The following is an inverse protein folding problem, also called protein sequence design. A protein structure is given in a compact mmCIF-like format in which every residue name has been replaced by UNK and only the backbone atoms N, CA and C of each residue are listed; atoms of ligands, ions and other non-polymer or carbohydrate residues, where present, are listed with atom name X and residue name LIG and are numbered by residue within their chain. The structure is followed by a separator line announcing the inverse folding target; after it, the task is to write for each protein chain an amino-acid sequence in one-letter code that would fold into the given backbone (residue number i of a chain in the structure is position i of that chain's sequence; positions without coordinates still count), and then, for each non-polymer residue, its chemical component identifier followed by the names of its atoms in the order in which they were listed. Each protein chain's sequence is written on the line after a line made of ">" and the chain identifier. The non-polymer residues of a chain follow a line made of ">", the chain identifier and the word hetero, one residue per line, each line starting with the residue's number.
data_IF_820353650953
#
_entry.id   IF_820353650953
#
_cell.length_a   1.000
_cell.length_b   1.000
_cell.length_c   1.000
_cell.angle_alpha   90.00
_cell.angle_beta   90.00
_cell.angle_gamma   90.00
#
_symmetry.space_group_name_H-M   'P 1'
#
loop_
_entity.id
_entity.type
_entity.pdbx_description
1 polymer ?
#
# COMPACT_ATOMS: atom_id res chain seq x y z
N UNK A 1 -16.12 -21.94 26.78
CA UNK A 1 -16.01 -20.31 26.43
C UNK A 1 -15.25 -19.99 24.99
N UNK A 2 -14.54 -20.52 24.92
CA UNK A 2 -13.70 -20.24 23.02
C UNK A 2 -15.21 -20.66 22.06
N UNK A 3 -15.62 -21.39 22.22
CA UNK A 3 -16.93 -21.64 21.41
C UNK A 3 -17.86 -20.84 20.76
N UNK A 4 -18.25 -19.64 21.44
CA UNK A 4 -19.11 -19.12 21.74
C UNK A 4 -18.68 -17.59 20.72
N UNK A 5 -16.86 -17.44 21.52
CA UNK A 5 -16.05 -16.26 20.64
C UNK A 5 -16.56 -16.84 19.17
N UNK A 6 -15.65 -17.62 18.98
CA UNK A 6 -15.90 -18.32 17.47
C UNK A 6 -17.10 -18.09 16.69
N UNK A 7 -18.16 -18.30 17.00
CA UNK A 7 -19.27 -18.31 16.18
C UNK A 7 -19.98 -16.95 16.74
N UNK A 8 -19.10 -15.77 17.08
CA UNK A 8 -19.53 -13.98 16.82
C UNK A 8 -18.50 -13.80 15.92
N UNK A 9 -17.73 -14.75 15.57
CA UNK A 9 -16.56 -14.53 14.15
C UNK A 9 -17.52 -15.02 12.77
N UNK A 10 -17.72 -15.81 13.24
CA UNK A 10 -18.52 -16.80 11.73
C UNK A 10 -19.59 -15.43 10.78
N UNK A 11 -19.91 -14.68 11.28
CA UNK A 11 -20.67 -13.42 11.09
C UNK A 11 -19.86 -12.51 9.90
N UNK A 12 -18.58 -12.66 10.16
CA UNK A 12 -18.06 -11.98 9.18
C UNK A 12 -17.14 -12.49 8.55
N UNK A 13 -17.43 -14.04 8.29
CA UNK A 13 -16.28 -14.61 7.31
C UNK A 13 -17.22 -14.92 6.23
N UNK A 14 -17.73 -14.32 5.15
CA UNK A 14 -18.82 -14.03 4.33
C UNK A 14 -18.77 -12.75 3.28
N UNK A 15 -18.06 -11.97 3.56
CA UNK A 15 -17.91 -11.19 2.54
C UNK A 15 -16.46 -10.12 2.55
N UNK A 16 -16.01 -10.71 1.29
CA UNK A 16 -14.62 -10.38 0.34
C UNK A 16 -14.80 -8.96 -0.13
N UNK A 17 -14.79 -8.38 0.91
CA UNK A 17 -14.53 -6.55 1.45
C UNK A 17 -13.66 -6.45 0.04
N UNK A 18 -13.50 -5.70 -0.79
CA UNK A 18 -12.83 -4.89 -1.85
C UNK A 18 -11.51 -4.84 -0.71
N UNK A 19 -10.20 -4.60 -1.25
CA UNK A 19 -9.18 -4.20 -0.66
C UNK A 19 -9.05 -2.69 0.33
N UNK A 20 -9.69 -2.33 -0.68
CA UNK A 20 -10.41 -0.67 0.07
C UNK A 20 -11.03 -0.68 0.99
N UNK A 21 -12.41 -1.65 0.86
CA UNK A 21 -13.15 -1.00 1.48
C UNK A 21 -12.79 -2.05 2.98
N UNK A 22 -11.93 -2.78 3.28
CA UNK A 22 -10.88 -3.77 4.18
C UNK A 22 -10.19 -2.32 4.84
N UNK A 23 -8.85 -1.51 4.19
CA UNK A 23 -8.38 -0.38 4.36
C UNK A 23 -9.35 0.34 4.96
N UNK A 24 -10.58 0.60 4.61
CA UNK A 24 -11.39 2.05 5.14
C UNK A 24 -11.64 1.34 6.56
N UNK A 25 -12.31 0.44 6.85
CA UNK A 25 -12.83 -0.44 8.17
C UNK A 25 -11.47 -0.45 9.10
N UNK A 26 -10.44 -0.89 8.63
CA UNK A 26 -9.25 -0.51 9.36
C UNK A 26 -8.79 0.47 9.93
N UNK A 27 -9.26 1.49 8.75
CA UNK A 27 -8.87 2.96 9.36
C UNK A 27 -9.83 3.69 9.90
N UNK A 28 -11.14 3.37 10.15
CA UNK A 28 -12.13 3.67 11.18
C UNK A 28 -11.77 3.03 12.26
N UNK A 29 -11.51 2.03 12.54
CA UNK A 29 -11.09 0.96 13.43
C UNK A 29 -10.06 1.60 14.69
N UNK A 30 -8.91 2.17 13.52
CA UNK A 30 -7.56 2.98 14.43
C UNK A 30 -8.27 4.39 14.82
N UNK A 31 -8.63 5.26 14.55
CA UNK A 31 -9.66 6.67 14.23
C UNK A 31 -10.03 6.32 15.80
N UNK A 32 -11.13 5.29 16.18
CA UNK A 32 -12.14 5.05 17.22
C UNK A 32 -10.52 4.51 18.23
N UNK A 33 -10.32 4.10 18.03
CA UNK A 33 -8.97 3.46 19.29
C UNK A 33 -8.14 4.44 19.81
N UNK A 34 -7.47 6.06 18.70
CA UNK A 34 -7.20 6.85 19.25
C UNK A 34 -7.72 7.71 19.90
N UNK A 35 -9.24 8.02 19.66
CA UNK A 35 -10.07 9.03 20.09
C UNK A 35 -10.41 8.57 21.83
N UNK A 36 -10.32 6.82 21.77
CA UNK A 36 -10.76 6.31 23.50
C UNK A 36 -9.56 6.70 23.95
N UNK A 37 -8.28 6.50 23.43
CA UNK A 37 -6.85 6.58 24.18
C UNK A 37 -7.04 7.72 24.57
N UNK A 38 -7.02 9.11 23.65
CA UNK A 38 -7.43 10.18 24.49
C UNK A 38 -8.26 10.91 25.40
N UNK A 39 -9.43 10.01 25.12
CA UNK A 39 -10.55 10.27 26.32
C UNK A 39 -10.36 9.69 27.76
N UNK A 40 -9.59 8.36 27.41
CA UNK A 40 -9.05 7.77 28.76
C UNK A 40 -7.97 8.64 29.31
N UNK A 41 -7.05 9.44 28.82
CA UNK A 41 -5.73 10.38 29.27
C UNK A 41 -6.35 11.39 29.90
N UNK A 42 -7.72 11.74 29.17
CA UNK A 42 -8.29 12.85 30.15
C UNK A 42 -9.22 12.74 31.06
N UNK A 43 -9.84 11.74 31.51
CA UNK A 43 -10.30 11.13 32.65
C UNK A 43 -9.24 10.97 33.44
N UNK A 44 -8.30 10.20 33.12
CA UNK A 44 -7.35 10.48 34.06
C UNK A 44 -6.71 11.15 34.34
N UNK A 45 -6.13 12.38 33.86
CA UNK A 45 -5.62 13.36 34.22
C UNK A 45 -6.59 14.40 35.32
N UNK A 46 -8.14 13.99 35.01
CA UNK A 46 -9.33 14.60 36.13
C UNK A 46 -9.21 14.05 37.11
N UNK A 47 -8.89 12.75 37.45
CA UNK A 47 -9.18 12.28 38.41
C UNK A 47 -7.68 12.21 38.98
N UNK A 48 -6.39 12.03 38.87
CA UNK A 48 -5.05 12.07 38.86
C UNK A 48 -4.35 13.09 38.93
N UNK A 49 -4.32 14.07 39.00
CA UNK A 49 -3.27 15.51 39.51
C UNK A 49 -1.77 15.20 39.29
N UNK A 50 -1.38 14.18 39.61
CA UNK A 50 -0.02 14.16 39.64
C UNK A 50 0.85 13.15 38.30
N UNK A 51 -0.05 12.90 37.59
CA UNK A 51 1.18 12.20 36.43
C UNK A 51 0.26 12.55 35.00
N UNK A 52 0.87 13.60 34.52
CA UNK A 52 0.27 14.30 33.75
C UNK A 52 1.27 13.38 31.64
N UNK A 53 -0.08 12.83 31.25
CA UNK A 53 0.03 12.02 30.17
C UNK A 53 0.52 12.83 28.84
N UNK A 54 1.37 13.80 29.08
CA UNK A 54 1.42 14.65 27.58
C UNK A 54 1.76 14.52 26.37
N UNK A 55 2.58 13.32 26.27
CA UNK A 55 2.90 12.43 25.74
C UNK A 55 2.15 11.92 24.99
N UNK A 56 1.42 10.67 25.76
CA UNK A 56 0.30 9.94 25.28
C UNK A 56 -1.02 10.48 24.60
N UNK A 57 -1.29 11.60 25.43
CA UNK A 57 -2.67 12.59 24.56
C UNK A 57 -2.41 13.27 23.77
N UNK A 58 -0.83 14.03 23.41
CA UNK A 58 -0.39 14.36 22.22
C UNK A 58 -0.25 13.14 20.95
N UNK A 59 0.46 12.02 21.50
CA UNK A 59 0.25 11.12 20.12
C UNK A 59 -1.01 10.56 20.02
N UNK A 60 -2.39 10.42 20.78
CA UNK A 60 -3.69 10.16 20.51
C UNK A 60 -3.67 11.30 19.64
N UNK A 61 -4.48 12.60 19.88
CA UNK A 61 -4.67 13.50 18.98
C UNK A 61 -4.03 13.33 18.14
N UNK A 62 -2.53 13.30 17.51
CA UNK A 62 -2.06 13.02 16.33
C UNK A 62 -2.18 11.80 15.70
N UNK A 63 -2.59 10.67 16.31
CA UNK A 63 -3.27 9.86 15.55
C UNK A 63 -4.73 9.90 14.80
N UNK A 64 -5.63 10.42 16.01
CA UNK A 64 -6.62 11.01 15.27
C UNK A 64 -6.88 12.02 14.17
N UNK A 65 -5.81 12.88 14.64
CA UNK A 65 -5.84 13.81 12.90
C UNK A 65 -4.79 13.03 11.96
N UNK A 66 -4.18 12.33 11.59
CA UNK A 66 -4.06 11.20 11.04
C UNK A 66 -4.43 10.11 10.56
N UNK A 67 -5.45 9.62 11.26
CA UNK A 67 -6.60 8.94 10.47
C UNK A 67 -8.02 9.81 10.15
N UNK A 68 -8.01 11.24 10.54
CA UNK A 68 -9.04 11.98 10.09
C UNK A 68 -8.98 12.31 8.28
N UNK A 69 -7.36 12.57 8.18
CA UNK A 69 -7.17 13.00 7.34
C UNK A 69 -7.25 11.82 6.06
N UNK A 70 -6.82 10.73 6.55
CA UNK A 70 -6.96 9.83 6.00
C UNK A 70 -8.68 8.86 5.47
N UNK A 71 -9.80 9.18 6.13
CA UNK A 71 -10.91 9.36 5.94
C UNK A 71 -11.20 10.06 5.10
N UNK A 72 -10.95 11.30 5.11
CA UNK A 72 -11.40 12.06 4.13
C UNK A 72 -11.13 12.10 3.00
N UNK A 73 -9.74 11.53 2.62
CA UNK A 73 -9.41 11.35 1.50
C UNK A 73 -10.03 10.00 0.68
N UNK A 74 -10.43 9.37 1.40
CA UNK A 74 -11.24 7.79 0.96
C UNK A 74 -12.48 8.27 0.40
N UNK A 75 -13.38 9.45 1.59
CA UNK A 75 -14.69 9.65 1.52
C UNK A 75 -14.89 10.57 -0.01
N UNK A 76 -14.27 11.47 0.18
CA UNK A 76 -14.20 12.11 -1.26
C UNK A 76 -13.91 11.36 -2.11
N UNK A 77 -14.79 10.77 -3.23
CA UNK A 77 -14.62 10.40 -4.81
C UNK A 77 -13.84 11.43 -5.21
N UNK A 78 -12.42 11.60 -4.85
CA UNK A 78 -11.22 12.60 -5.40
C UNK A 78 -11.43 11.77 -6.54
N UNK A 79 -11.74 12.10 -7.97
CA UNK A 79 -11.38 11.92 -9.10
C UNK A 79 -9.55 11.88 -9.00
N UNK A 80 -8.86 11.02 -8.24
CA UNK A 80 -7.19 11.46 -7.92
C UNK A 80 -7.24 11.17 -9.89
N UNK A 81 -7.01 11.78 -10.82
CA UNK A 81 -6.29 11.69 -11.73
C UNK A 81 -5.35 10.74 -11.39
N UNK A 82 -5.50 9.37 -11.76
CA UNK A 82 -4.75 7.97 -11.37
C UNK A 82 -2.80 8.75 -12.00
N UNK A 83 -2.02 9.18 -10.88
CA UNK A 83 -1.18 9.25 -10.85
C UNK A 83 -0.48 8.65 -12.10
N UNK A 84 -0.68 9.09 -13.40
CA UNK A 84 0.01 8.39 -14.08
C UNK A 84 1.24 7.33 -13.73
N UNK A 85 1.07 6.50 -13.32
CA UNK A 85 2.18 5.09 -13.03
C UNK A 85 2.98 5.22 -14.43
N UNK A 86 4.19 6.22 -14.35
CA UNK A 86 4.73 6.70 -15.45
C UNK A 86 5.05 5.54 -15.98
N UNK A 87 4.59 5.76 -17.28
CA UNK A 87 3.85 5.18 -18.24
C UNK A 87 5.16 4.04 -18.26
N UNK A 88 4.61 2.96 -17.54
CA UNK A 88 6.44 1.60 -17.79
C UNK A 88 6.31 1.46 -18.97
N UNK A 89 7.36 2.07 -19.47
CA UNK A 89 8.12 2.27 -21.32
C UNK A 89 7.46 1.04 -21.74
N UNK A 90 7.19 0.61 -22.62
CA UNK A 90 6.60 -0.54 -23.08
C UNK A 90 7.56 -1.33 -23.32
N UNK A 91 9.13 -1.52 -23.04
CA UNK A 91 10.13 -2.09 -22.99
C UNK A 91 10.18 -2.67 -21.65
N UNK A 92 10.03 -1.38 -20.71
CA UNK A 92 10.10 -1.97 -19.24
C UNK A 92 9.24 -3.11 -18.94
N UNK A 93 7.86 -2.67 -19.60
CA UNK A 93 6.61 -4.01 -19.31
C UNK A 93 7.17 -5.24 -19.74
N UNK A 94 7.61 -5.20 -21.39
CA UNK A 94 8.19 -6.30 -21.97
C UNK A 94 9.40 -7.18 -21.19
N UNK A 95 10.04 -6.36 -20.98
CA UNK A 95 11.24 -7.06 -20.02
C UNK A 95 10.59 -7.68 -18.77
N UNK A 96 9.69 -7.21 -17.67
CA UNK A 96 9.04 -7.64 -16.88
C UNK A 96 8.14 -8.75 -17.04
N UNK A 97 7.61 -8.64 -18.15
CA UNK A 97 7.15 -9.85 -18.23
C UNK A 97 7.54 -11.58 -18.83
N UNK A 98 8.62 -10.91 -19.60
CA UNK A 98 9.51 -12.36 -20.26
C UNK A 98 10.38 -12.47 -18.60
N UNK A 99 10.46 -12.10 -17.64
CA UNK A 99 11.25 -12.15 -16.45
C UNK A 99 10.22 -13.10 -15.51
N UNK A 100 9.07 -12.57 -15.59
CA UNK A 100 8.28 -13.75 -14.76
C UNK A 100 7.88 -14.93 -15.48
N UNK A 101 8.05 -14.98 -16.90
CA UNK A 101 7.40 -16.06 -17.54
C UNK A 101 8.89 -17.32 -17.75
N UNK A 102 10.03 -16.64 -17.48
CA UNK A 102 11.15 -17.06 -17.64
C UNK A 102 12.15 -17.50 -15.84
N UNK A 103 11.22 -17.28 -14.93
CA UNK A 103 11.95 -16.54 -13.39
C UNK A 103 13.32 -17.26 -13.50
N UNK A 104 13.58 -18.20 -13.06
CA UNK A 104 15.42 -19.48 -13.28
C UNK A 104 16.06 -19.21 -14.19
N UNK A 105 15.93 -19.27 -15.54
CA UNK A 105 15.99 -19.34 -16.68
C UNK A 105 15.95 -18.20 -17.58
N UNK A 106 15.86 -17.16 -16.99
CA UNK A 106 15.95 -15.49 -17.88
C UNK A 106 17.45 -15.17 -18.44
N UNK A 107 17.03 -15.09 -20.09
CA UNK A 107 18.56 -14.86 -20.84
C UNK A 107 18.38 -13.65 -21.50
N UNK A 108 18.92 -12.52 -20.77
CA UNK A 108 18.81 -11.04 -21.60
C UNK A 108 19.13 -11.15 -23.17
N UNK A 109 19.85 -12.05 -23.40
CA UNK A 109 20.04 -12.36 -25.28
C UNK A 109 18.64 -12.42 -25.97
N UNK A 110 17.84 -13.80 -25.18
CA UNK A 110 16.69 -13.87 -26.32
C UNK A 110 15.45 -12.97 -25.88
N UNK A 111 15.80 -12.51 -24.12
CA UNK A 111 14.84 -11.35 -24.68
C UNK A 111 14.99 -9.83 -25.35
N UNK A 112 16.45 -9.52 -25.58
CA UNK A 112 16.68 -8.75 -27.02
C UNK A 112 16.32 -8.79 -27.68
N UNK A 113 16.38 -10.35 -28.53
CA UNK A 113 16.01 -10.90 -29.84
C UNK A 113 14.34 -10.72 -30.07
N UNK A 114 13.69 -11.27 -29.29
CA UNK A 114 12.28 -11.05 -29.31
C UNK A 114 11.65 -9.60 -29.29
N UNK A 115 12.35 -9.19 -28.38
CA UNK A 115 12.09 -7.20 -28.43
C UNK A 115 12.28 -6.77 -29.75
N UNK A 116 13.24 -6.88 -29.91
CA UNK A 116 13.69 -6.67 -31.22
C UNK A 116 12.72 -6.78 -32.30
N UNK A 117 12.43 -7.87 -32.57
CA UNK A 117 11.59 -8.95 -33.38
C UNK A 117 9.93 -8.09 -33.25
N UNK A 118 9.89 -7.45 -31.85
CA UNK A 118 8.78 -6.70 -31.67
C UNK A 118 8.83 -4.66 -32.11
N UNK A 119 9.72 -4.43 -32.17
CA UNK A 119 10.34 -3.45 -32.47
C UNK A 119 10.73 -2.13 -31.23
N UNK A 120 10.14 -3.30 -30.15
CA UNK A 120 10.53 -2.57 -29.15
C UNK A 120 12.31 -1.98 -28.38
N UNK A 121 13.25 -2.51 -29.02
CA UNK A 121 14.80 -2.35 -28.36
C UNK A 121 15.27 -2.05 -29.16
N UNK A 122 14.62 -1.20 -30.28
CA UNK A 122 15.45 -0.20 -31.07
C UNK A 122 16.61 0.91 -30.67
N UNK A 123 16.39 1.56 -29.60
CA UNK A 123 17.21 1.90 -28.69
C UNK A 123 18.84 1.71 -28.07
N UNK A 124 18.66 0.47 -28.15
CA UNK A 124 20.01 -0.73 -27.36
C UNK A 124 20.56 -0.89 -28.70
N UNK A 125 22.00 -0.83 -28.51
CA UNK A 125 22.73 -1.59 -29.78
C UNK A 125 23.23 -3.19 -29.26
N UNK A 126 22.39 -3.31 -27.92
CA UNK A 126 22.75 -5.05 -27.52
C UNK A 126 22.29 -4.89 -26.57
N UNK A 127 21.93 -6.70 -25.82
CA UNK A 127 20.93 -6.95 -24.97
C UNK A 127 22.16 -6.58 -23.83
N UNK A 128 23.43 -6.82 -23.89
CA UNK A 128 24.29 -5.83 -22.86
C UNK A 128 23.64 -4.56 -22.01
N UNK A 129 23.49 -3.93 -23.19
CA UNK A 129 23.19 -2.12 -23.26
C UNK A 129 21.75 -2.19 -22.88
N UNK A 130 20.71 -3.07 -23.11
CA UNK A 130 19.66 -3.35 -22.59
C UNK A 130 19.44 -3.86 -21.05
N UNK A 131 20.13 -4.51 -20.68
CA UNK A 131 20.37 -5.11 -19.21
C UNK A 131 21.19 -4.13 -18.31
N UNK A 132 22.14 -3.40 -18.76
CA UNK A 132 22.70 -2.09 -18.11
C UNK A 132 21.21 -1.07 -17.82
N UNK A 133 20.97 -0.43 -18.96
CA UNK A 133 20.23 0.50 -18.80
C UNK A 133 18.63 -0.13 -17.69
N UNK A 134 18.35 -1.70 -17.62
CA UNK A 134 17.56 -2.07 -17.10
C UNK A 134 18.13 -1.86 -15.13
N UNK A 135 19.00 -1.82 -14.94
CA UNK A 135 20.05 -1.97 -13.64
C UNK A 135 19.94 -1.00 -13.30
N UNK A 136 20.79 -0.09 -14.38
CA UNK A 136 20.23 1.52 -13.44
C UNK A 136 19.47 1.98 -13.80
N UNK A 137 17.84 1.22 -14.00
CA UNK A 137 16.55 2.19 -13.33
C UNK A 137 16.55 3.06 -14.54
N UNK A 138 16.81 3.34 -15.59
CA UNK A 138 16.68 4.14 -16.65
C UNK A 138 15.99 3.36 -18.35
N UNK A 139 15.37 2.56 -17.85
CA UNK A 139 14.96 1.87 -19.27
C UNK A 139 13.30 2.16 -19.22
#
# INVERSE_FOLDING_TARGET
>A
MYSIAAKSFKKYSGIELSQEEQYLEMTKNTDKQFSNIAACVEEYEKESKTVTLKRLKKYAEDGVKYTGKKLKTVAEDIVVTPIEQEKTSAELFFVVQQREKYKNNFRWGLCYEKGEEKGLFQRYSSALSLKNTYHNKRL
#
